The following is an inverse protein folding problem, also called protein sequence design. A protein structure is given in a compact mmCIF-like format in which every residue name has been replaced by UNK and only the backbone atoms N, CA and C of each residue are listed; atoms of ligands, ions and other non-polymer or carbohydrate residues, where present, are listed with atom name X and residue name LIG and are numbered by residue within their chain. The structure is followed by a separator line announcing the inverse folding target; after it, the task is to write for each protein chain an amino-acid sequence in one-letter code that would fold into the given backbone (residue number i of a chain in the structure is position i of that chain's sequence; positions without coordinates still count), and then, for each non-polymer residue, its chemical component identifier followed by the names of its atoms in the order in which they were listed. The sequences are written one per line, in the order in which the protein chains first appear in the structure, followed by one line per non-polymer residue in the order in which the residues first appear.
data_IF_292775785182
#
_entry.id   IF_292775785182
#
_cell.length_a   1.000
_cell.length_b   1.000
_cell.length_c   1.000
_cell.angle_alpha   90.00
_cell.angle_beta   90.00
_cell.angle_gamma   90.00
#
_symmetry.space_group_name_H-M   'P 1'
#
loop_
_entity.id
_entity.type
_entity.pdbx_description
1 polymer ?
#
# COMPACT_ATOMS: atom_id res chain seq x y z
N UNK A 1 -47.27 38.22 -18.06
CA UNK A 1 -46.92 37.50 -19.11
C UNK A 1 -47.18 35.71 -18.22
N UNK A 2 -48.12 35.26 -18.21
CA UNK A 2 -48.75 34.10 -18.22
C UNK A 2 -47.60 32.92 -18.67
N UNK A 3 -48.06 32.04 -17.09
CA UNK A 3 -48.52 30.99 -17.04
C UNK A 3 -47.74 29.98 -17.78
N UNK A 4 -46.96 29.31 -16.96
CA UNK A 4 -46.59 27.66 -17.77
C UNK A 4 -47.56 26.71 -17.74
N UNK A 5 -48.17 26.41 -18.72
CA UNK A 5 -49.48 25.25 -18.42
C UNK A 5 -48.63 23.66 -18.84
N UNK A 6 -48.62 22.63 -18.04
CA UNK A 6 -49.32 21.48 -18.33
C UNK A 6 -50.12 20.88 -18.85
N UNK A 7 -50.21 20.24 -20.01
CA UNK A 7 -51.33 19.28 -20.56
C UNK A 7 -50.69 17.51 -20.42
N UNK A 8 -52.01 17.26 -19.82
CA UNK A 8 -52.01 15.44 -19.62
C UNK A 8 -52.83 15.21 -20.39
N UNK A 9 -52.01 14.24 -21.39
CA UNK A 9 -53.21 13.04 -21.80
C UNK A 9 -53.17 12.01 -22.88
N UNK A 10 -53.05 10.55 -22.41
CA UNK A 10 -53.63 9.27 -22.93
C UNK A 10 -52.39 8.45 -24.32
N UNK A 11 -52.50 7.42 -24.13
CA UNK A 11 -52.29 6.44 -24.84
C UNK A 11 -52.76 6.05 -25.72
N UNK A 12 -52.31 5.42 -26.86
CA UNK A 12 -52.83 3.97 -27.73
C UNK A 12 -51.81 3.48 -27.55
N UNK A 13 -52.44 1.68 -27.28
CA UNK A 13 -52.00 0.68 -27.61
C UNK A 13 -52.48 0.11 -29.35
N UNK A 14 -51.71 0.31 -30.43
CA UNK A 14 -51.64 -1.16 -31.22
C UNK A 14 -50.20 -0.90 -32.30
N UNK A 15 -49.99 -2.12 -32.87
CA UNK A 15 -50.07 -3.45 -32.33
C UNK A 15 -48.60 -3.65 -34.21
N UNK A 16 -48.26 -4.67 -33.47
CA UNK A 16 -47.88 -6.19 -34.32
C UNK A 16 -47.33 -6.05 -35.46
N UNK A 17 -46.35 -6.54 -35.97
CA UNK A 17 -45.78 -7.09 -36.97
C UNK A 17 -44.42 -6.94 -38.40
N UNK A 18 -43.74 -7.59 -38.26
CA UNK A 18 -42.50 -7.41 -39.56
C UNK A 18 -41.35 -8.32 -39.22
N UNK A 19 -40.57 -9.07 -39.36
CA UNK A 19 -39.44 -9.58 -39.33
C UNK A 19 -38.44 -8.55 -40.33
N UNK A 20 -37.28 -8.77 -39.60
CA UNK A 20 -35.55 -9.55 -40.26
C UNK A 20 -34.98 -9.03 -39.13
N UNK A 21 -34.12 -10.39 -39.06
CA UNK A 21 -33.29 -10.59 -38.49
C UNK A 21 -31.19 -9.80 -37.89
N UNK A 22 -31.43 -9.71 -36.60
CA UNK A 22 -29.85 -9.88 -36.79
C UNK A 22 -29.45 -10.30 -35.25
N UNK A 23 -28.51 -11.44 -35.03
CA UNK A 23 -28.22 -12.04 -33.71
C UNK A 23 -27.61 -11.66 -32.60
N UNK A 24 -28.43 -12.37 -31.36
CA UNK A 24 -27.78 -12.14 -30.13
C UNK A 24 -26.23 -11.93 -30.04
N UNK A 25 -26.51 -10.91 -29.10
CA UNK A 25 -25.25 -10.69 -28.14
C UNK A 25 -25.59 -10.26 -26.84
N UNK A 26 -26.01 -11.09 -26.20
CA UNK A 26 -26.15 -10.75 -24.69
C UNK A 26 -25.04 -10.39 -23.95
N UNK A 27 -24.62 -9.23 -23.99
CA UNK A 27 -23.21 -8.77 -23.03
C UNK A 27 -23.78 -8.87 -21.55
N UNK A 28 -23.15 -10.34 -21.15
CA UNK A 28 -22.89 -10.33 -19.82
C UNK A 28 -22.22 -9.63 -19.73
N UNK A 29 -22.60 -8.59 -18.28
CA UNK A 29 -22.11 -7.83 -17.83
C UNK A 29 -21.21 -8.44 -16.55
N UNK A 30 -20.18 -8.88 -16.71
CA UNK A 30 -19.11 -9.79 -15.92
C UNK A 30 -19.13 -8.57 -14.78
N UNK A 31 -20.12 -8.93 -14.02
CA UNK A 31 -19.53 -8.35 -12.45
C UNK A 31 -18.36 -8.59 -11.70
N UNK A 32 -17.55 -7.42 -12.08
CA UNK A 32 -16.03 -8.02 -11.72
C UNK A 32 -16.36 -8.23 -9.88
N UNK A 33 -15.88 -9.32 -9.42
CA UNK A 33 -16.35 -10.16 -8.20
C UNK A 33 -15.27 -8.73 -7.52
N UNK A 34 -15.37 -7.95 -6.65
CA UNK A 34 -14.40 -7.49 -6.33
C UNK A 34 -14.23 -8.09 -4.82
N UNK A 35 -13.30 -9.55 -4.49
CA UNK A 35 -13.14 -10.03 -3.81
C UNK A 35 -12.39 -9.34 -2.77
N UNK A 36 -13.84 -10.01 -1.60
CA UNK A 36 -13.61 -8.97 -0.34
C UNK A 36 -11.94 -9.17 0.34
N UNK A 37 -11.87 -7.96 0.48
CA UNK A 37 -10.52 -8.14 1.27
C UNK A 37 -9.94 -8.62 2.46
N UNK A 38 -9.86 -10.28 2.36
CA UNK A 38 -10.07 -11.04 3.87
C UNK A 38 -8.70 -10.49 3.96
N UNK A 39 -8.62 -9.50 5.00
CA UNK A 39 -7.47 -9.24 5.60
C UNK A 39 -7.33 -10.21 7.03
N UNK A 40 -6.61 -11.06 7.13
CA UNK A 40 -6.89 -12.42 8.18
C UNK A 40 -5.56 -11.47 8.98
N UNK A 41 -5.82 -10.66 9.70
CA UNK A 41 -5.19 -9.62 10.78
C UNK A 41 -4.26 -10.49 11.86
N UNK A 42 -4.02 -11.46 11.21
CA UNK A 42 -2.62 -12.39 12.24
C UNK A 42 -1.31 -11.48 12.24
N UNK A 43 -1.08 -11.17 11.07
CA UNK A 43 0.41 -10.13 10.94
C UNK A 43 0.57 -8.73 10.27
N UNK A 44 0.84 -7.77 10.65
CA UNK A 44 0.87 -6.66 10.79
C UNK A 44 1.94 -6.12 9.72
N UNK A 45 1.15 -5.45 8.14
CA UNK A 45 1.90 -4.75 6.75
C UNK A 45 3.42 -4.55 7.17
N UNK A 46 2.68 -3.15 8.43
CA UNK A 46 3.74 -1.89 8.79
C UNK A 46 3.86 -1.53 9.95
N UNK A 47 5.31 -2.11 10.24
CA UNK A 47 5.56 -2.10 12.04
C UNK A 47 7.00 -1.16 12.40
N UNK A 48 6.58 0.07 13.22
CA UNK A 48 7.98 1.12 13.73
C UNK A 48 8.48 -0.01 14.97
N UNK A 49 9.89 0.79 14.52
CA UNK A 49 11.29 0.16 15.02
C UNK A 49 11.70 1.14 15.75
N UNK A 50 11.60 1.43 17.27
CA UNK A 50 12.49 2.60 17.46
C UNK A 50 13.79 2.52 17.49
N UNK A 51 14.76 3.91 17.63
CA UNK A 51 16.08 3.79 17.41
C UNK A 51 16.39 4.12 19.11
N UNK A 52 17.96 3.87 19.40
CA UNK A 52 18.22 4.92 20.63
C UNK A 52 18.24 6.09 20.72
N UNK A 53 18.04 6.85 19.51
CA UNK A 53 17.33 8.41 19.64
C UNK A 53 15.74 8.18 20.13
N UNK A 54 15.43 8.39 20.77
CA UNK A 54 14.29 8.78 21.39
C UNK A 54 13.43 9.83 20.65
N UNK A 55 13.44 10.17 19.75
CA UNK A 55 12.71 11.00 18.50
C UNK A 55 12.51 10.08 17.12
N UNK A 56 13.39 9.13 17.45
CA UNK A 56 12.85 8.47 15.78
C UNK A 56 12.88 6.97 15.70
N UNK A 57 12.05 6.49 14.15
CA UNK A 57 12.05 5.44 14.38
C UNK A 57 12.42 5.20 12.88
N UNK A 58 12.11 3.54 12.72
CA UNK A 58 12.42 3.27 11.61
C UNK A 58 10.96 2.36 11.22
N UNK A 59 10.31 2.86 10.35
CA UNK A 59 8.83 2.12 9.83
C UNK A 59 9.36 1.73 8.84
N UNK A 60 8.79 0.14 9.06
CA UNK A 60 8.86 -1.00 7.71
C UNK A 60 7.80 -1.08 7.59
N UNK A 61 7.73 -1.81 5.74
CA UNK A 61 6.47 -2.27 5.37
C UNK A 61 6.79 -3.73 5.58
N UNK A 62 6.73 -4.65 6.42
CA UNK A 62 6.95 -5.84 6.58
C UNK A 62 6.93 -7.18 5.60
N UNK A 63 6.16 -6.57 4.58
CA UNK A 63 6.03 -7.57 3.44
C UNK A 63 7.27 -7.66 2.20
N UNK A 64 7.36 -6.25 1.76
CA UNK A 64 8.24 -5.47 0.60
C UNK A 64 9.88 -5.29 1.20
N UNK A 65 10.00 -5.39 2.37
CA UNK A 65 10.85 -4.29 2.88
C UNK A 65 11.58 -2.77 2.67
N UNK A 66 9.99 -2.63 2.25
CA UNK A 66 10.30 -0.61 1.85
C UNK A 66 10.53 -0.74 3.62
N UNK A 67 10.97 0.62 3.55
CA UNK A 67 11.23 1.63 4.95
C UNK A 67 11.56 2.90 4.60
N UNK A 68 11.03 3.52 6.29
CA UNK A 68 11.33 5.04 5.86
C UNK A 68 11.98 5.25 7.62
N UNK A 69 12.73 6.04 7.56
CA UNK A 69 13.27 6.92 9.08
C UNK A 69 12.03 8.19 9.62
N UNK A 70 11.04 7.73 10.60
CA UNK A 70 10.47 8.50 11.31
C UNK A 70 10.95 9.55 12.24
N UNK A 71 10.74 10.68 12.42
CA UNK A 71 10.64 11.25 13.44
C UNK A 71 9.20 12.30 13.98
N UNK A 72 9.17 12.39 15.45
CA UNK A 72 8.17 13.41 15.69
C UNK A 72 8.94 14.32 16.77
N UNK A 73 7.83 15.58 16.90
CA UNK A 73 8.26 16.27 17.67
C UNK A 73 7.43 16.83 18.38
N UNK A 74 7.13 17.17 19.63
CA UNK A 74 6.31 17.83 20.28
C UNK A 74 6.15 19.25 20.28
N UNK A 75 7.37 20.35 20.29
CA UNK A 75 7.03 21.52 20.22
C UNK A 75 7.29 22.13 18.62
N UNK A 76 7.89 21.27 17.44
CA UNK A 76 8.25 21.90 16.41
C UNK A 76 7.64 20.79 15.23
N UNK A 77 6.93 21.62 14.83
CA UNK A 77 6.18 20.74 13.57
C UNK A 77 7.04 20.52 12.18
N UNK A 78 8.31 21.38 11.82
CA UNK A 78 9.68 20.97 11.22
C UNK A 78 10.48 19.42 11.43
N UNK A 79 10.08 19.36 12.81
CA UNK A 79 10.71 18.16 13.55
C UNK A 79 10.07 17.17 13.48
N UNK A 80 8.81 17.03 12.81
CA UNK A 80 8.30 15.85 12.17
C UNK A 80 8.10 15.75 10.82
N UNK A 81 8.72 14.63 10.31
CA UNK A 81 8.98 13.71 8.99
C UNK A 81 9.38 12.38 8.85
N UNK A 82 8.90 11.95 7.97
CA UNK A 82 9.11 11.08 7.24
C UNK A 82 10.01 11.10 6.07
N UNK A 83 11.25 10.40 5.97
CA UNK A 83 11.78 9.98 4.93
C UNK A 83 12.53 8.92 4.24
N UNK A 84 12.53 8.58 3.25
CA UNK A 84 12.69 7.45 2.45
C UNK A 84 14.36 6.88 2.84
N UNK A 85 14.16 5.34 3.32
CA UNK A 85 15.61 4.59 3.91
C UNK A 85 15.57 3.45 2.79
N UNK A 86 14.75 3.38 2.65
CA UNK A 86 14.70 2.47 1.60
C UNK A 86 13.91 2.24 0.12
N UNK A 87 13.35 3.33 -0.63
CA UNK A 87 11.89 3.01 -1.39
C UNK A 87 11.76 1.73 -2.17
N UNK A 88 12.98 1.23 -2.23
CA UNK A 88 12.76 0.08 -3.04
C UNK A 88 12.24 -1.57 -2.78
N UNK A 89 11.76 -2.18 -2.84
CA UNK A 89 11.15 -3.42 -2.72
C UNK A 89 11.87 -4.52 -3.00
N UNK A 90 12.54 -5.29 -2.00
CA UNK A 90 13.71 -6.37 -1.46
C UNK A 90 12.87 -7.51 -2.52
N UNK A 91 11.69 -7.60 -2.75
CA UNK A 91 11.09 -8.89 -3.30
C UNK A 91 10.01 -8.23 -4.20
N UNK A 92 9.35 -9.48 -5.13
CA UNK A 92 8.57 -8.87 -6.42
C UNK A 92 7.61 -9.99 -6.10
N UNK A 93 6.00 -9.74 -6.69
CA UNK A 93 4.91 -9.96 -7.14
C UNK A 93 4.75 -11.24 -6.14
N UNK A 94 4.39 -12.42 -6.43
CA UNK A 94 4.29 -13.97 -5.87
C UNK A 94 4.81 -13.99 -4.25
N UNK A 95 6.19 -13.30 -4.06
CA UNK A 95 6.85 -13.26 -3.16
C UNK A 95 6.73 -12.59 -2.18
N UNK A 96 5.45 -11.35 -1.90
CA UNK A 96 4.82 -10.92 -1.01
C UNK A 96 3.79 -11.22 -0.17
N UNK A 97 4.70 -11.60 1.43
CA UNK A 97 4.02 -11.83 2.39
C UNK A 97 4.37 -11.01 3.91
N UNK A 98 3.26 -10.80 4.42
CA UNK A 98 2.80 -9.77 5.83
C UNK A 98 3.89 -10.56 6.98
N UNK A 99 4.70 -9.38 7.28
CA UNK A 99 5.52 -10.10 8.64
C UNK A 99 6.62 -10.66 7.71
N UNK A 100 6.81 -10.73 6.77
CA UNK A 100 8.88 -11.67 6.14
C UNK A 100 9.57 -10.90 6.54
N UNK A 101 9.51 -9.75 6.46
CA UNK A 101 10.84 -8.61 6.96
C UNK A 101 11.05 -8.43 8.34
N UNK A 102 11.45 -8.21 9.32
CA UNK A 102 11.86 -8.07 10.14
C UNK A 102 13.20 -6.96 10.70
N UNK A 103 13.41 -6.19 11.27
CA UNK A 103 14.49 -5.52 11.87
C UNK A 103 14.64 -5.73 13.33
N UNK A 104 16.32 -5.73 13.77
CA UNK A 104 16.61 -6.15 14.56
C UNK A 104 17.83 -5.42 14.96
N UNK A 105 17.91 -4.44 16.46
CA UNK A 105 17.77 -3.35 16.63
C UNK A 105 19.79 -3.52 16.86
N UNK A 106 21.01 -3.31 16.45
CA UNK A 106 22.75 -3.50 17.02
C UNK A 106 22.53 -2.54 18.63
N UNK A 107 23.83 -2.33 18.99
CA UNK A 107 24.54 -1.92 19.72
C UNK A 107 24.93 -0.19 19.40
N UNK A 108 25.12 -0.01 18.17
CA UNK A 108 25.24 0.79 17.22
C UNK A 108 23.54 1.56 16.98
N UNK A 109 23.81 3.09 17.31
CA UNK A 109 22.36 3.51 17.31
C UNK A 109 21.86 3.99 15.67
N UNK A 110 23.00 3.90 14.84
CA UNK A 110 22.71 4.24 13.65
C UNK A 110 22.10 2.92 12.68
N UNK A 111 22.38 1.50 13.14
CA UNK A 111 22.28 0.43 12.35
C UNK A 111 21.53 -0.62 13.06
N UNK A 112 20.69 -1.25 12.30
CA UNK A 112 19.90 -2.62 11.99
C UNK A 112 20.23 -3.40 11.70
N UNK A 113 19.65 -4.55 11.57
CA UNK A 113 19.97 -6.15 10.96
C UNK A 113 18.66 -6.15 10.11
N UNK A 114 18.35 -5.91 9.24
CA UNK A 114 17.29 -6.37 8.26
C UNK A 114 17.37 -8.16 8.34
N UNK A 115 16.27 -8.64 8.40
CA UNK A 115 15.69 -10.07 8.23
C UNK A 115 14.88 -10.21 7.04
N UNK A 116 15.13 -11.12 6.01
CA UNK A 116 14.24 -11.83 5.69
C UNK A 116 13.95 -13.40 6.25
N UNK A 117 12.92 -13.30 6.51
CA UNK A 117 12.68 -14.41 7.59
C UNK A 117 12.23 -15.83 7.03
N UNK A 118 11.93 -15.88 5.24
CA UNK A 118 11.44 -16.76 4.49
C UNK A 118 12.71 -17.36 3.97
N UNK A 119 13.40 -16.33 3.40
CA UNK A 119 14.81 -16.93 2.71
C UNK A 119 16.02 -16.90 3.23
N UNK A 120 16.28 -15.91 4.10
CA UNK A 120 17.24 -16.06 5.52
C UNK A 120 18.24 -14.92 4.86
N UNK A 121 18.19 -13.82 3.80
CA UNK A 121 18.58 -12.61 3.36
C UNK A 121 19.40 -11.70 4.56
N UNK A 122 19.56 -11.46 4.74
CA UNK A 122 19.90 -10.10 5.71
C UNK A 122 20.56 -8.74 5.22
N UNK A 123 20.42 -7.94 5.52
CA UNK A 123 20.89 -6.87 5.03
C UNK A 123 21.54 -5.76 6.18
N UNK A 124 22.64 -5.50 6.38
CA UNK A 124 22.82 -3.99 7.58
C UNK A 124 21.59 -2.46 7.12
N UNK A 125 21.20 -2.19 7.95
CA UNK A 125 20.36 -0.69 7.39
C UNK A 125 21.26 -0.05 8.46
N UNK A 126 21.35 0.85 7.70
CA UNK A 126 21.76 2.28 8.24
C UNK A 126 20.66 3.51 8.09
N UNK A 127 20.35 3.99 9.11
CA UNK A 127 19.83 5.26 9.00
C UNK A 127 20.48 7.19 9.65
N UNK A 128 19.52 8.10 8.83
CA UNK A 128 21.00 9.38 9.11
C UNK A 128 19.95 9.93 9.20
N UNK A 129 20.38 11.53 9.71
CA UNK A 129 19.81 12.81 9.04
C UNK A 129 20.34 13.42 7.93
N UNK A 130 21.27 12.52 7.63
CA UNK A 130 21.91 13.38 6.28
C UNK A 130 21.59 11.64 5.11
N UNK A 131 20.86 12.25 4.05
CA UNK A 131 20.54 11.31 3.00
C UNK A 131 21.62 10.63 2.48
N UNK A 132 22.81 11.09 2.34
CA UNK A 132 23.86 10.28 1.40
C UNK A 132 24.06 9.36 2.96
N UNK A 133 24.28 9.13 4.02
CA UNK A 133 24.45 8.35 4.64
C UNK A 133 23.18 7.38 5.37
N UNK A 134 22.26 7.27 4.58
CA UNK A 134 21.48 6.40 4.46
C UNK A 134 21.92 5.27 3.53
N UNK A 135 22.01 3.93 3.91
CA UNK A 135 21.88 2.45 3.45
C UNK A 135 21.46 1.14 3.78
N UNK A 136 20.64 0.35 3.02
CA UNK A 136 20.38 -0.60 2.89
C UNK A 136 20.67 -1.70 2.20
N UNK A 137 22.02 -2.30 2.61
CA UNK A 137 23.08 -2.80 2.33
C UNK A 137 22.87 -4.45 2.47
N UNK A 138 23.23 -5.50 1.43
CA UNK A 138 22.90 -6.62 1.74
C UNK A 138 24.38 -6.76 2.16
N UNK A 139 24.25 -8.15 3.10
CA UNK A 139 25.02 -8.91 4.15
C UNK A 139 25.90 -9.66 3.35
N UNK A 140 25.72 -10.70 2.83
CA UNK A 140 26.06 -11.73 1.75
C UNK A 140 25.92 -11.57 0.42
N UNK A 141 26.67 -11.30 -0.41
CA UNK A 141 26.50 -11.34 -1.89
C UNK A 141 26.56 -12.13 -2.70
#
# INVERSE_FOLDING_TARGET
MKKLMLPFLLFPLFAIGGCTGNASKTESQKAEAQEPLVQTYTVERYKLFPTQNMWTFIKLDTQTGQMWQLQYSVNDDKGRFEYDLNPNALVVNDKKVNGRFELYPTQNIYNFILLDKIDGKAWQVQWSFDEENRAVLPINK
#
